data_IF_657992964280
#
_entry.id   IF_657992964280
#
_cell.length_a   1.000
_cell.length_b   1.000
_cell.length_c   1.000
_cell.angle_alpha   90.00
_cell.angle_beta   90.00
_cell.angle_gamma   90.00
#
_symmetry.space_group_name_H-M   'P 1'
#
loop_
_entity.id
_entity.type
_entity.pdbx_description
1 polymer ?
#
# COMPACT_ATOMS: atom_id res chain seq x y z
N UNK A 1 -22.50 -14.39 -51.97
CA UNK A 1 -22.45 -14.89 -50.39
C UNK A 1 -22.45 -13.44 -50.04
N UNK A 2 -23.33 -13.21 -49.35
CA UNK A 2 -23.46 -11.64 -49.06
C UNK A 2 -22.58 -10.97 -47.61
N UNK A 3 -21.44 -10.39 -48.46
CA UNK A 3 -20.42 -9.80 -47.31
C UNK A 3 -20.80 -8.82 -46.65
N UNK A 4 -21.86 -8.78 -46.40
CA UNK A 4 -22.60 -7.32 -45.41
C UNK A 4 -22.82 -8.15 -43.86
N UNK A 5 -22.85 -9.37 -43.73
CA UNK A 5 -22.60 -9.98 -42.18
C UNK A 5 -21.12 -10.31 -41.48
N UNK A 6 -20.03 -10.38 -42.23
CA UNK A 6 -18.39 -9.80 -41.13
C UNK A 6 -18.45 -8.57 -40.63
N UNK A 7 -19.04 -7.54 -40.94
CA UNK A 7 -18.97 -6.36 -40.68
C UNK A 7 -19.87 -6.32 -38.99
N UNK A 8 -20.08 -6.87 -38.87
CA UNK A 8 -21.25 -7.24 -37.43
C UNK A 8 -20.30 -7.57 -36.49
N UNK A 9 -19.76 -8.81 -37.04
CA UNK A 9 -18.65 -9.29 -35.59
C UNK A 9 -17.54 -9.10 -35.24
N UNK A 10 -17.18 -8.08 -35.96
CA UNK A 10 -16.13 -7.37 -35.62
C UNK A 10 -16.05 -5.75 -34.72
N UNK A 11 -16.73 -5.66 -34.81
CA UNK A 11 -17.46 -4.25 -33.65
C UNK A 11 -17.50 -4.72 -32.27
N UNK A 12 -17.76 -6.06 -31.82
CA UNK A 12 -18.08 -6.98 -30.46
C UNK A 12 -16.48 -7.17 -29.71
N UNK A 13 -15.73 -7.22 -30.20
CA UNK A 13 -14.13 -6.99 -29.59
C UNK A 13 -13.30 -5.84 -29.29
N UNK A 14 -14.15 -4.69 -29.08
CA UNK A 14 -13.69 -3.27 -28.59
C UNK A 14 -13.99 -3.02 -27.36
N UNK A 15 -14.61 -3.58 -26.58
CA UNK A 15 -14.86 -3.62 -25.49
C UNK A 15 -14.73 -4.70 -24.00
N UNK A 16 -13.21 -5.56 -24.29
CA UNK A 16 -12.18 -5.59 -23.29
C UNK A 16 -11.99 -5.02 -22.71
N UNK A 17 -12.52 -4.08 -21.42
CA UNK A 17 -12.44 -3.79 -20.48
C UNK A 17 -10.84 -4.52 -20.05
N UNK A 18 -9.70 -4.05 -20.00
CA UNK A 18 -8.55 -4.72 -19.53
C UNK A 18 -8.23 -4.06 -18.25
N UNK A 19 -8.99 -4.80 -17.34
CA UNK A 19 -8.67 -4.79 -15.90
C UNK A 19 -7.42 -4.77 -15.44
N UNK A 20 -6.65 -4.01 -14.68
CA UNK A 20 -5.18 -3.95 -14.53
C UNK A 20 -5.21 -4.23 -13.14
N UNK A 21 -4.23 -5.59 -13.08
CA UNK A 21 -4.07 -6.02 -11.54
C UNK A 21 -2.53 -5.74 -11.18
N UNK A 22 -2.18 -5.27 -9.80
CA UNK A 22 -0.59 -5.14 -9.08
C UNK A 22 -0.91 -6.19 -7.56
N UNK A 23 -0.14 -6.46 -7.27
CA UNK A 23 0.55 -7.37 -6.49
C UNK A 23 1.45 -5.84 -5.52
N UNK A 24 1.04 -5.99 -4.04
CA UNK A 24 1.64 -5.80 -3.02
C UNK A 24 2.03 -6.65 -2.31
N UNK A 25 3.20 -7.13 -1.56
CA UNK A 25 4.05 -7.63 -0.32
C UNK A 25 4.49 -7.17 0.50
N UNK A 26 4.69 -7.44 1.45
CA UNK A 26 5.26 -6.54 2.76
C UNK A 26 5.76 -7.42 3.78
N UNK A 27 7.16 -7.61 3.94
CA UNK A 27 7.89 -8.58 4.70
C UNK A 27 8.40 -7.64 5.95
N UNK A 28 8.18 -8.46 6.95
CA UNK A 28 8.60 -7.87 8.18
C UNK A 28 10.17 -8.39 8.59
N UNK A 29 11.25 -7.59 8.49
CA UNK A 29 12.62 -8.00 9.15
C UNK A 29 13.06 -7.38 10.42
N UNK A 30 12.06 -6.90 11.10
CA UNK A 30 12.31 -5.85 12.20
C UNK A 30 12.67 -7.37 13.36
N UNK A 31 14.16 -6.78 14.06
CA UNK A 31 14.34 -7.46 15.10
C UNK A 31 13.30 -7.29 16.48
N UNK A 32 13.16 -7.86 16.97
CA UNK A 32 12.11 -8.04 18.18
C UNK A 32 10.63 -7.09 18.40
N UNK A 33 10.33 -7.16 16.90
CA UNK A 33 8.93 -6.41 17.48
C UNK A 33 8.27 -7.31 16.36
N UNK A 34 7.00 -6.54 16.00
CA UNK A 34 5.82 -7.07 15.14
C UNK A 34 5.16 -6.10 14.66
N UNK A 35 4.53 -6.40 13.53
CA UNK A 35 3.95 -5.31 12.92
C UNK A 35 2.75 -5.62 12.55
N UNK A 36 1.51 -4.39 12.83
CA UNK A 36 -0.22 -4.60 12.55
C UNK A 36 -0.64 -3.73 11.56
N UNK A 37 -1.41 -4.11 11.04
CA UNK A 37 -2.39 -2.98 10.10
C UNK A 37 -1.93 -2.49 8.81
N UNK A 38 -0.78 -3.44 8.36
CA UNK A 38 0.02 -2.58 7.04
C UNK A 38 -1.47 -2.44 6.03
N UNK A 39 -0.43 -0.83 6.04
CA UNK A 39 -1.77 -0.55 4.74
C UNK A 39 -0.64 0.48 3.36
N UNK A 40 -1.12 0.73 2.26
CA UNK A 40 -0.28 1.65 1.33
C UNK A 40 -1.22 2.08 1.02
N UNK A 41 -0.75 3.54 1.25
CA UNK A 41 -2.37 4.73 1.46
C UNK A 41 -3.41 3.95 2.21
N UNK A 42 -4.57 4.53 1.47
CA UNK A 42 -5.93 4.07 1.93
C UNK A 42 -6.23 2.62 1.94
N UNK A 43 -5.08 1.90 0.94
CA UNK A 43 -5.84 0.32 1.00
C UNK A 43 -5.22 -0.43 1.88
N UNK A 44 -5.60 -0.93 2.88
CA UNK A 44 -5.30 -2.17 3.83
C UNK A 44 -4.95 -3.46 2.60
N UNK A 45 -3.45 -3.93 3.37
CA UNK A 45 -2.34 -5.03 2.77
C UNK A 45 -3.33 -5.92 3.49
N UNK A 46 -2.98 -5.98 4.86
CA UNK A 46 -3.86 -7.23 6.04
C UNK A 46 -3.95 -6.32 7.52
N UNK A 47 -4.33 -6.82 8.01
CA UNK A 47 -4.55 -6.94 9.47
C UNK A 47 -4.04 -7.84 10.14
N UNK A 48 -3.41 -8.53 9.70
CA UNK A 48 -2.83 -10.09 10.53
C UNK A 48 -1.18 -9.49 11.08
N UNK A 49 -1.08 -9.93 12.56
CA UNK A 49 0.41 -9.08 13.23
C UNK A 49 1.30 -10.60 12.26
N UNK A 50 2.09 -9.18 12.19
CA UNK A 50 3.40 -10.01 11.15
C UNK A 50 4.97 -10.03 12.47
N UNK A 51 5.16 -11.34 12.73
CA UNK A 51 6.64 -11.95 12.79
C UNK A 51 7.82 -11.39 12.33
N UNK A 52 8.60 -10.99 12.61
CA UNK A 52 10.07 -10.69 12.03
C UNK A 52 10.46 -12.08 10.68
N UNK A 53 10.53 -11.82 9.79
CA UNK A 53 10.44 -13.03 8.63
C UNK A 53 9.11 -13.10 7.99
N UNK A 54 8.30 -12.83 8.66
CA UNK A 54 6.63 -12.83 7.99
C UNK A 54 5.99 -12.07 7.08
N UNK A 55 5.53 -12.35 6.22
CA UNK A 55 4.76 -11.59 4.50
C UNK A 55 3.44 -11.54 4.49
N UNK A 56 2.79 -10.62 4.64
CA UNK A 56 1.45 -10.30 3.78
C UNK A 56 1.27 -9.98 2.21
N UNK A 57 0.35 -10.44 1.64
CA UNK A 57 0.16 -9.98 0.14
C UNK A 57 -1.25 -9.47 -0.10
N UNK A 58 -1.39 -9.05 -0.63
CA UNK A 58 -2.77 -8.60 -1.46
C UNK A 58 -2.81 -8.05 -2.79
N UNK A 59 -3.37 -8.55 -3.72
CA UNK A 59 -3.84 -7.99 -5.28
C UNK A 59 -4.79 -6.72 -5.04
N UNK A 60 -4.32 -5.42 -5.95
CA UNK A 60 -4.94 -4.50 -6.29
C UNK A 60 -5.34 -4.51 -7.10
N UNK A 61 -6.61 -3.92 -7.76
CA UNK A 61 -7.61 -3.97 -9.01
C UNK A 61 -7.79 -2.59 -9.09
N UNK A 62 -7.45 -2.08 -10.23
CA UNK A 62 -8.06 -1.02 -10.32
C UNK A 62 -9.41 -0.48 -10.39
N UNK A 63 -10.28 -1.87 -11.18
CA UNK A 63 -12.11 -1.61 -11.18
C UNK A 63 -12.63 -1.70 -9.38
N UNK A 64 -12.46 -2.93 -8.97
CA UNK A 64 -12.27 -3.26 -7.47
C UNK A 64 -12.33 -2.01 -6.65
N UNK A 65 -10.59 -2.08 -6.19
CA UNK A 65 -10.33 -1.13 -5.27
C UNK A 65 -10.33 0.21 -5.89
N UNK A 66 -10.81 0.46 -7.13
CA UNK A 66 -11.12 1.84 -7.20
C UNK A 66 -10.02 3.07 -8.04
N UNK A 67 -8.68 2.54 -8.18
CA UNK A 67 -7.18 2.79 -8.13
C UNK A 67 -6.90 3.06 -9.71
N UNK A 68 -6.16 4.24 -9.59
CA UNK A 68 -5.41 4.38 -11.27
C UNK A 68 -3.84 3.97 -10.97
N UNK A 69 -3.50 2.46 -11.66
CA UNK A 69 -2.04 2.81 -11.94
C UNK A 69 -1.75 3.95 -12.96
N UNK A 70 0.09 4.04 -12.58
CA UNK A 70 0.66 3.77 -11.65
C UNK A 70 -0.02 4.91 -10.20
N UNK A 71 0.16 4.34 -8.92
CA UNK A 71 0.00 4.79 -7.46
C UNK A 71 0.82 5.02 -6.73
N UNK A 72 1.27 5.67 -6.06
CA UNK A 72 2.55 6.28 -5.15
C UNK A 72 2.29 6.10 -3.97
N UNK A 73 2.41 6.03 -2.73
CA UNK A 73 2.23 5.72 -1.30
C UNK A 73 2.93 5.52 -0.48
N UNK A 74 3.05 6.18 0.81
CA UNK A 74 3.60 5.40 1.88
C UNK A 74 3.46 4.58 3.10
N UNK A 75 3.81 3.63 2.88
CA UNK A 75 3.50 2.19 4.18
C UNK A 75 3.10 3.16 5.13
N UNK A 76 1.54 2.40 6.04
CA UNK A 76 1.38 3.07 7.24
C UNK A 76 1.05 1.55 8.07
N UNK A 77 1.41 0.96 9.16
CA UNK A 77 1.68 0.10 9.81
C UNK A 77 2.06 0.61 11.52
N UNK A 78 1.58 -0.77 12.46
CA UNK A 78 1.79 -0.60 13.95
C UNK A 78 2.95 -1.06 13.93
N UNK A 79 3.75 -0.65 14.68
CA UNK A 79 4.92 -1.47 15.25
C UNK A 79 4.65 -1.84 16.85
N UNK A 80 4.94 -2.59 17.39
CA UNK A 80 4.51 -3.40 18.39
C UNK A 80 5.76 -4.23 19.46
N UNK A 81 5.63 -3.68 20.39
CA UNK A 81 6.65 -4.36 21.38
C UNK A 81 6.58 -4.40 22.73
N UNK A 82 6.22 -5.42 23.36
CA UNK A 82 5.15 -5.88 24.57
C UNK A 82 3.94 -5.21 24.44
N UNK A 83 3.50 -4.36 25.57
CA UNK A 83 2.40 -3.51 25.45
C UNK A 83 2.33 -2.17 24.88
N UNK A 84 4.01 -1.70 24.22
CA UNK A 84 3.94 -0.62 23.49
C UNK A 84 3.50 -1.18 22.00
N UNK A 85 2.77 0.01 21.53
CA UNK A 85 2.30 0.20 19.97
C UNK A 85 2.60 1.57 19.42
N UNK A 86 3.25 1.49 18.57
CA UNK A 86 3.39 2.95 18.13
C UNK A 86 3.18 2.83 15.90
N UNK A 87 2.50 4.20 16.26
CA UNK A 87 1.78 3.98 14.50
C UNK A 87 2.83 4.96 13.86
N UNK A 88 3.45 4.44 12.37
CA UNK A 88 4.32 4.70 11.75
C UNK A 88 4.15 4.77 10.26
N UNK A 89 4.38 5.93 9.94
CA UNK A 89 4.72 5.87 8.25
C UNK A 89 5.97 6.18 7.18
N UNK A 90 6.04 4.88 6.58
CA UNK A 90 7.21 5.27 5.72
C UNK A 90 7.56 6.36 5.89
N UNK A 91 8.88 7.02 5.48
CA UNK A 91 9.22 8.66 4.46
C UNK A 91 9.39 8.19 3.75
N UNK A 92 9.63 7.41 3.19
CA UNK A 92 9.64 6.67 1.23
C UNK A 92 8.48 6.44 1.03
N UNK A 93 8.26 7.22 -0.69
CA UNK A 93 6.47 6.71 -0.93
C UNK A 93 7.27 5.41 -2.05
N UNK A 94 6.15 4.66 -1.87
CA UNK A 94 7.09 3.19 -3.10
C UNK A 94 6.02 3.73 -4.08
N UNK A 95 5.98 3.08 -5.48
CA UNK A 95 5.20 3.45 -6.39
C UNK A 95 4.88 2.08 -6.83
N UNK A 96 3.72 1.54 -7.49
CA UNK A 96 3.04 0.39 -7.73
C UNK A 96 2.52 0.54 -9.45
N UNK A 97 3.21 -0.22 -9.95
CA UNK A 97 2.48 -0.11 -11.41
C UNK A 97 1.21 -0.94 -11.79
N UNK A 98 0.42 -1.14 -12.95
CA UNK A 98 -0.28 -2.42 -13.08
C UNK A 98 0.88 -3.39 -13.89
N UNK A 99 0.42 -4.39 -13.77
CA UNK A 99 0.39 -6.02 -14.30
C UNK A 99 2.14 -6.12 -13.46
N UNK A 100 2.65 -5.59 -12.01
CA UNK A 100 3.84 -5.48 -11.33
C UNK A 100 3.62 -6.00 -10.29
N UNK A 101 4.76 -6.83 -9.58
CA UNK A 101 4.46 -6.84 -8.41
C UNK A 101 5.77 -6.33 -7.59
N UNK A 102 5.10 -5.21 -6.52
CA UNK A 102 5.49 -4.51 -5.50
C UNK A 102 6.21 -5.16 -4.39
N UNK A 103 7.28 -5.36 -3.78
CA UNK A 103 7.85 -6.14 -2.64
C UNK A 103 8.08 -5.21 -2.13
N UNK A 104 7.70 -5.01 -0.43
CA UNK A 104 8.29 -3.88 0.70
C UNK A 104 9.07 -4.69 1.76
N UNK A 105 10.44 -4.33 2.20
CA UNK A 105 10.89 -5.00 3.09
C UNK A 105 10.69 -4.10 4.23
N UNK A 106 10.17 -4.05 5.81
CA UNK A 106 10.42 -3.41 6.59
C UNK A 106 11.88 -3.95 7.47
N UNK A 107 12.66 -2.84 7.73
CA UNK A 107 14.14 -3.48 8.73
C UNK A 107 14.23 -2.56 9.54
N UNK A 108 15.46 -2.41 10.17
CA UNK A 108 16.34 -2.11 11.23
C UNK A 108 16.40 -0.50 10.42
N UNK A 109 16.97 -0.23 9.22
CA UNK A 109 17.20 -0.01 8.09
C UNK A 109 15.83 1.63 7.29
N UNK A 110 14.85 1.09 8.07
CA UNK A 110 13.65 1.51 7.06
C UNK A 110 13.34 3.16 7.98
N UNK A 111 13.12 4.05 6.89
CA UNK A 111 12.80 5.27 7.69
C UNK A 111 11.49 5.98 7.61
N UNK A 112 11.32 5.72 8.76
CA UNK A 112 9.51 6.28 9.36
C UNK A 112 9.92 7.05 10.06
N UNK A 113 8.18 7.68 10.01
CA UNK A 113 8.04 9.06 10.57
C UNK A 113 6.98 8.62 11.41
N UNK A 114 6.55 9.07 12.99
CA UNK A 114 5.72 9.26 13.73
C UNK A 114 4.73 10.54 13.75
N UNK A 115 3.36 10.22 13.18
CA UNK A 115 2.60 11.58 12.63
C UNK A 115 2.41 12.15 14.23
N UNK A 116 1.75 11.16 15.24
CA UNK A 116 1.53 12.10 16.74
C UNK A 116 2.61 12.67 16.91
N UNK A 117 3.59 12.10 16.77
CA UNK A 117 5.25 13.36 17.63
C UNK A 117 5.36 14.28 16.82
N UNK A 118 5.00 14.40 15.65
CA UNK A 118 4.72 16.15 14.87
C UNK A 118 4.00 16.61 14.62
N UNK A 119 2.45 16.24 15.60
CA UNK A 119 1.37 16.97 15.60
C UNK A 119 1.84 17.86 17.49
N UNK A 120 2.02 16.91 18.48
CA UNK A 120 2.64 17.15 19.63
C UNK A 120 3.51 18.07 19.81
N UNK A 121 4.76 18.46 19.12
CA UNK A 121 5.40 19.36 18.38
C UNK A 121 5.11 20.62 17.86
N UNK A 122 4.42 20.78 16.87
CA UNK A 122 3.32 21.51 16.05
C UNK A 122 2.78 22.77 17.14
N UNK A 123 1.42 21.44 18.04
CA UNK A 123 1.15 22.32 19.35
C UNK A 123 1.86 23.09 20.18
N UNK A 124 3.01 22.25 20.62
CA UNK A 124 3.72 23.35 21.73
C UNK A 124 4.77 24.30 21.20
N UNK A 125 5.16 24.06 20.01
CA UNK A 125 5.21 26.19 19.11
C UNK A 125 4.28 26.69 19.66
N UNK A 126 3.12 26.33 19.39
CA UNK A 126 2.22 26.98 19.04
C UNK A 126 1.24 27.53 20.42
N UNK A 127 1.88 27.08 21.41
CA UNK A 127 1.14 27.47 23.12
C UNK A 127 2.76 28.04 23.85
N UNK A 128 3.78 27.97 23.17
CA UNK A 128 4.83 28.77 23.74
C UNK A 128 5.37 30.21 22.91
N UNK A 129 4.94 30.30 22.04
CA UNK A 129 5.32 31.42 20.87
C UNK A 129 4.54 32.94 21.21
N UNK A 130 3.71 32.81 22.21
CA UNK A 130 3.42 33.99 22.87
C UNK A 130 3.49 34.85 23.60
#
# INVERSE_FOLDING_TARGET
MDFRYIILSAFALLFVSCDKNASISVTNNVGNVSIENVSYGDISIGYKFLLPGETVSKIISDERDRVKFPMSAQLQFYMVSGENKVFLKSKEAYTLNADQHLKIIIDDHTEVINPMKASETALKIMYYGK
#
